data_IF_837031615501
#
_entry.id   IF_837031615501
#
_cell.length_a   1.000
_cell.length_b   1.000
_cell.length_c   1.000
_cell.angle_alpha   90.00
_cell.angle_beta   90.00
_cell.angle_gamma   90.00
#
_symmetry.space_group_name_H-M   'P 1'
#
loop_
_entity.id
_entity.type
_entity.pdbx_description
1 polymer ?
#
# COMPACT_ATOMS: atom_id res chain seq x y z
N UNK A 1 -15.12 40.61 -13.82
CA UNK A 1 -13.86 40.47 -13.17
C UNK A 1 -13.27 39.31 -14.26
N UNK A 2 -12.07 39.83 -14.37
CA UNK A 2 -11.27 38.26 -15.47
C UNK A 2 -11.09 37.34 -14.36
N UNK A 3 -12.09 36.49 -14.29
CA UNK A 3 -11.23 34.74 -13.39
C UNK A 3 -9.92 34.32 -14.40
N UNK A 4 -8.65 35.00 -14.30
CA UNK A 4 -7.60 34.30 -14.80
C UNK A 4 -7.66 32.92 -14.25
N UNK A 5 -7.42 31.76 -15.23
CA UNK A 5 -7.32 30.48 -15.02
C UNK A 5 -6.10 30.18 -14.35
N UNK A 6 -6.10 29.58 -13.03
CA UNK A 6 -4.76 29.27 -12.46
C UNK A 6 -3.31 28.82 -13.38
N UNK A 7 -2.58 29.53 -13.84
CA UNK A 7 -1.33 28.98 -14.71
C UNK A 7 -0.68 27.34 -13.79
N UNK A 8 -0.29 26.66 -14.74
CA UNK A 8 0.20 25.82 -15.03
C UNK A 8 1.53 25.74 -13.09
N UNK A 9 1.70 26.08 -13.44
CA UNK A 9 2.89 26.66 -12.19
C UNK A 9 2.31 26.79 -10.73
N UNK A 10 1.37 27.80 -10.56
CA UNK A 10 0.00 27.87 -9.53
C UNK A 10 -0.49 26.81 -9.39
N UNK A 11 -0.92 26.02 -10.15
CA UNK A 11 -1.70 24.24 -9.83
C UNK A 11 -0.67 23.24 -8.97
N UNK A 12 0.63 23.39 -9.60
CA UNK A 12 1.69 22.52 -9.05
C UNK A 12 2.37 22.84 -7.42
N UNK A 13 2.29 24.88 -7.26
CA UNK A 13 2.82 25.01 -6.30
C UNK A 13 1.85 24.81 -4.63
N UNK A 14 0.68 24.77 -5.28
CA UNK A 14 -0.46 24.54 -4.30
C UNK A 14 -0.43 23.55 -3.73
N UNK A 15 -0.06 22.36 -4.69
CA UNK A 15 0.04 21.11 -4.49
C UNK A 15 1.00 20.72 -2.65
N UNK A 16 2.33 21.62 -3.64
CA UNK A 16 3.66 21.39 -3.05
C UNK A 16 3.45 21.90 -1.28
N UNK A 17 3.00 23.38 -1.27
CA UNK A 17 2.35 24.29 0.05
C UNK A 17 1.82 23.56 0.71
N UNK A 18 0.72 22.80 0.51
CA UNK A 18 -0.01 21.45 0.93
C UNK A 18 0.65 20.55 1.76
N UNK A 19 1.23 19.73 0.94
CA UNK A 19 2.13 18.76 1.44
C UNK A 19 3.03 19.12 2.39
N UNK A 20 3.77 20.42 2.60
CA UNK A 20 4.25 21.35 3.94
C UNK A 20 3.58 21.23 5.02
N UNK A 21 2.69 21.34 4.63
CA UNK A 21 1.43 21.98 6.24
C UNK A 21 0.78 20.95 6.62
N UNK A 22 0.81 20.11 5.54
CA UNK A 22 0.32 18.63 6.41
C UNK A 22 1.44 17.61 6.77
N UNK A 23 2.68 17.70 6.88
CA UNK A 23 3.94 17.64 7.21
C UNK A 23 3.90 17.91 8.67
N UNK A 24 3.80 19.33 9.28
CA UNK A 24 4.47 20.04 10.36
C UNK A 24 3.00 19.92 11.44
N UNK A 25 1.71 19.62 11.24
CA UNK A 25 0.99 20.05 12.08
C UNK A 25 0.98 17.82 13.06
N UNK A 26 1.36 16.73 12.39
CA UNK A 26 0.98 15.90 12.63
C UNK A 26 2.26 15.37 13.24
N UNK A 27 3.37 15.81 13.87
CA UNK A 27 4.54 15.42 14.56
C UNK A 27 4.12 15.70 15.82
N UNK A 28 3.30 16.30 16.30
CA UNK A 28 2.59 16.77 17.65
C UNK A 28 1.67 15.29 18.42
N UNK A 29 1.14 15.33 17.70
CA UNK A 29 -0.26 14.26 18.17
C UNK A 29 0.48 12.28 18.44
N UNK A 30 2.03 12.23 18.04
CA UNK A 30 2.49 10.94 18.37
C UNK A 30 2.75 10.55 19.78
N UNK A 31 2.43 11.55 20.88
CA UNK A 31 3.42 10.88 22.60
C UNK A 31 2.16 10.64 23.29
N UNK A 32 0.90 10.10 22.47
CA UNK A 32 0.19 9.81 23.90
C UNK A 32 -0.49 8.80 23.05
N UNK A 33 -0.09 7.20 22.83
CA UNK A 33 -0.78 5.99 23.08
C UNK A 33 0.41 4.27 23.66
N UNK A 34 0.66 4.39 24.69
CA UNK A 34 0.72 3.15 25.56
C UNK A 34 -0.07 2.49 26.30
N UNK A 35 -0.77 1.41 25.54
CA UNK A 35 -1.77 0.57 25.99
C UNK A 35 -0.97 -0.83 26.36
N UNK A 36 -1.67 -1.44 27.53
CA UNK A 36 -0.62 -2.56 28.25
C UNK A 36 -1.99 -3.87 28.36
N UNK A 37 -0.89 -5.02 28.04
CA UNK A 37 -1.50 -5.99 28.66
C UNK A 37 -0.57 -7.62 28.80
N UNK A 38 -0.96 -8.19 29.44
CA UNK A 38 -0.72 -9.51 29.76
C UNK A 38 1.23 -10.12 29.88
N UNK A 39 1.61 -9.43 31.36
CA UNK A 39 2.96 -9.56 31.46
C UNK A 39 2.98 -10.67 32.98
N UNK A 40 1.76 -10.83 33.49
CA UNK A 40 2.04 -11.46 34.52
C UNK A 40 2.23 -12.95 35.16
N UNK A 41 1.75 -13.70 34.02
CA UNK A 41 1.32 -14.98 34.10
C UNK A 41 2.67 -15.85 33.51
N UNK A 42 3.31 -15.09 32.65
CA UNK A 42 4.58 -15.92 32.11
C UNK A 42 5.95 -15.23 33.20
N UNK A 43 5.92 -14.22 34.38
CA UNK A 43 6.48 -14.18 35.12
C UNK A 43 7.13 -14.88 36.88
N UNK A 44 5.67 -15.24 36.54
CA UNK A 44 5.40 -16.33 37.99
C UNK A 44 6.46 -17.84 37.18
N UNK A 45 6.13 -18.37 36.10
CA UNK A 45 6.64 -19.26 35.56
C UNK A 45 8.27 -18.77 35.40
N UNK A 46 8.53 -18.26 35.46
CA UNK A 46 10.45 -17.98 34.92
C UNK A 46 11.16 -18.00 36.27
N UNK A 47 10.10 -17.17 37.59
CA UNK A 47 11.07 -16.80 38.80
C UNK A 47 10.77 -18.08 39.74
N UNK A 48 9.77 -19.09 39.66
CA UNK A 48 10.11 -20.26 40.01
C UNK A 48 11.32 -21.32 39.57
N UNK A 49 10.94 -21.48 38.41
CA UNK A 49 12.28 -22.18 37.63
C UNK A 49 13.44 -21.86 38.12
N UNK A 50 13.76 -20.81 38.49
CA UNK A 50 15.05 -20.03 38.44
C UNK A 50 15.12 -20.69 39.85
N UNK A 51 14.46 -20.41 40.85
CA UNK A 51 14.81 -20.82 42.50
C UNK A 51 15.25 -22.40 42.64
N UNK A 52 14.35 -23.12 41.12
CA UNK A 52 14.89 -24.78 41.47
C UNK A 52 16.09 -25.00 40.70
N UNK A 53 16.24 -24.69 39.74
CA UNK A 53 17.63 -24.61 38.91
C UNK A 53 19.02 -24.33 39.83
N UNK A 54 19.07 -22.89 40.43
CA UNK A 54 19.82 -22.79 41.38
C UNK A 54 20.34 -23.45 42.77
N UNK A 55 18.43 -24.04 43.33
CA UNK A 55 18.86 -24.78 44.84
C UNK A 55 19.35 -26.41 43.98
N UNK A 56 18.91 -26.65 42.96
CA UNK A 56 19.73 -28.17 42.51
C UNK A 56 21.08 -28.22 41.91
N UNK A 57 21.42 -26.94 41.28
CA UNK A 57 22.88 -26.78 41.05
C UNK A 57 23.97 -26.79 42.36
N UNK A 58 23.51 -25.96 43.40
CA UNK A 58 24.32 -25.46 44.87
C UNK A 58 24.35 -27.00 45.18
N UNK A 59 23.03 -27.82 45.47
CA UNK A 59 23.18 -29.10 45.88
C UNK A 59 24.20 -29.72 45.30
N UNK A 60 24.31 -29.80 44.36
CA UNK A 60 25.10 -31.07 43.52
C UNK A 60 26.99 -30.21 43.08
N UNK A 61 26.64 -29.25 43.39
CA UNK A 61 27.94 -28.47 43.58
C UNK A 61 28.67 -29.07 44.87
N UNK A 62 28.16 -28.51 45.83
CA UNK A 62 28.56 -28.79 47.10
C UNK A 62 29.09 -29.93 47.22
N UNK A 63 28.41 -30.95 47.02
CA UNK A 63 28.25 -32.58 47.17
C UNK A 63 29.59 -32.97 46.40
N UNK A 64 29.72 -32.67 45.74
CA UNK A 64 30.97 -33.03 44.68
C UNK A 64 32.13 -32.26 45.13
N UNK A 65 32.04 -31.14 45.31
CA UNK A 65 33.26 -30.04 45.98
C UNK A 65 33.68 -30.52 46.93
N UNK A 66 32.77 -30.72 48.20
CA UNK A 66 33.20 -30.44 49.63
C UNK A 66 32.75 -31.72 50.11
N UNK A 67 31.74 -32.71 49.97
CA UNK A 67 31.68 -33.54 50.56
C UNK A 67 30.61 -33.43 51.20
N UNK A 68 30.07 -32.63 51.25
CA UNK A 68 29.06 -31.75 52.69
C UNK A 68 27.79 -31.34 51.92
N UNK A 69 26.62 -30.98 52.97
CA UNK A 69 25.36 -30.33 52.33
C UNK A 69 25.27 -28.93 52.35
N UNK A 70 24.84 -28.02 51.79
CA UNK A 70 25.49 -26.66 51.97
C UNK A 70 24.32 -26.61 53.59
N UNK A 71 24.82 -25.33 53.88
CA UNK A 71 24.74 -24.53 55.14
C UNK A 71 23.71 -23.59 54.59
N UNK A 72 22.36 -22.94 55.37
CA UNK A 72 21.40 -22.67 55.56
C UNK A 72 21.40 -20.95 54.46
N UNK A 73 22.62 -20.88 55.39
CA UNK A 73 22.91 -19.15 54.80
C UNK A 73 23.54 -19.24 53.25
N UNK A 74 24.16 -20.51 52.91
CA UNK A 74 24.73 -20.24 51.71
C UNK A 74 23.77 -20.25 50.74
N UNK A 75 22.58 -21.42 50.67
CA UNK A 75 21.25 -21.01 50.36
C UNK A 75 20.31 -19.94 50.01
N UNK A 76 20.45 -19.34 51.03
CA UNK A 76 19.83 -17.75 51.34
C UNK A 76 20.57 -16.66 51.09
N UNK A 77 22.50 -16.62 50.57
CA UNK A 77 22.87 -16.09 49.40
C UNK A 77 22.49 -16.03 48.07
N UNK A 78 22.67 -17.24 47.70
CA UNK A 78 22.26 -17.33 46.44
C UNK A 78 20.97 -16.96 45.98
N UNK A 79 19.92 -17.35 46.75
CA UNK A 79 18.29 -16.97 46.88
C UNK A 79 18.53 -15.53 46.09
N UNK A 80 19.08 -14.73 46.90
CA UNK A 80 19.05 -13.27 47.15
C UNK A 80 19.64 -12.97 45.43
N UNK A 81 20.81 -13.46 45.26
CA UNK A 81 21.33 -13.32 44.35
C UNK A 81 20.82 -13.54 42.79
N UNK A 82 19.81 -15.15 43.14
CA UNK A 82 19.09 -15.16 41.61
C UNK A 82 17.51 -14.26 41.57
N UNK A 83 17.15 -13.82 42.93
CA UNK A 83 16.17 -12.77 42.86
C UNK A 83 16.59 -11.75 42.32
N UNK A 84 17.84 -10.91 42.62
CA UNK A 84 18.01 -9.86 41.93
C UNK A 84 18.31 -10.04 40.35
N UNK A 85 18.70 -11.23 40.29
CA UNK A 85 19.04 -11.35 38.36
C UNK A 85 17.91 -11.78 37.69
N UNK A 86 16.85 -12.47 38.31
CA UNK A 86 15.46 -12.58 37.61
C UNK A 86 14.60 -11.00 37.16
N UNK A 87 14.73 -10.27 38.46
CA UNK A 87 14.58 -8.26 38.26
C UNK A 87 15.34 -8.04 37.36
N UNK A 88 16.58 -8.10 36.91
CA UNK A 88 17.35 -7.24 36.56
C UNK A 88 16.60 -7.85 35.05
N UNK A 89 16.55 -8.97 34.56
CA UNK A 89 16.78 -9.77 32.72
C UNK A 89 15.07 -9.09 32.84
N UNK A 90 14.23 -9.04 33.72
CA UNK A 90 12.72 -8.63 33.15
C UNK A 90 13.32 -7.31 32.86
N UNK A 91 13.73 -6.37 33.75
CA UNK A 91 14.00 -4.87 33.10
C UNK A 91 14.73 -4.67 31.76
N UNK A 92 15.59 -5.68 31.78
CA UNK A 92 16.45 -5.48 30.51
C UNK A 92 15.44 -6.06 29.20
N UNK A 93 14.72 -7.07 29.69
CA UNK A 93 13.69 -6.91 28.48
C UNK A 93 12.53 -6.22 28.07
N UNK A 94 11.99 -5.47 29.68
CA UNK A 94 11.16 -4.61 29.27
C UNK A 94 11.41 -3.65 28.25
N UNK A 95 13.39 -2.84 28.21
CA UNK A 95 13.63 -1.47 27.80
C UNK A 95 14.00 -1.94 26.40
N UNK A 96 14.02 -3.64 26.03
CA UNK A 96 14.41 -4.11 24.87
C UNK A 96 13.19 -4.34 23.63
N UNK A 97 12.18 -4.94 24.63
CA UNK A 97 11.02 -4.74 23.87
C UNK A 97 9.64 -3.53 23.78
N UNK A 98 10.21 -3.05 24.60
CA UNK A 98 9.26 -1.37 24.30
C UNK A 98 10.50 -0.99 23.35
N UNK A 99 11.82 -0.54 23.24
CA UNK A 99 12.40 0.00 22.08
C UNK A 99 12.14 -0.86 20.76
N UNK A 100 12.28 -1.89 20.44
CA UNK A 100 11.81 -2.75 19.37
C UNK A 100 10.45 -2.59 19.01
N UNK A 101 9.32 -2.44 19.47
CA UNK A 101 7.76 -1.95 19.56
C UNK A 101 7.39 -0.97 18.79
N UNK A 102 8.43 0.26 20.02
CA UNK A 102 8.21 1.30 19.17
C UNK A 102 9.01 2.03 17.91
N UNK A 103 9.64 0.98 17.51
CA UNK A 103 10.27 1.69 16.54
C UNK A 103 9.75 1.03 15.24
N UNK A 104 8.88 -0.50 15.41
CA UNK A 104 8.46 -1.20 14.38
C UNK A 104 6.64 -0.12 14.53
N UNK A 105 6.14 -0.04 15.08
CA UNK A 105 4.90 1.04 15.55
C UNK A 105 4.89 1.81 14.70
N UNK A 106 6.20 2.82 15.08
CA UNK A 106 7.07 3.85 14.26
C UNK A 106 6.85 4.13 12.92
N UNK A 107 7.27 2.49 12.31
CA UNK A 107 7.84 2.77 10.71
C UNK A 107 6.36 2.16 10.53
N UNK A 108 5.69 1.23 11.14
CA UNK A 108 4.46 1.30 10.26
C UNK A 108 3.20 2.18 10.42
N UNK A 109 3.37 2.76 11.38
CA UNK A 109 2.29 4.32 11.14
C UNK A 109 3.31 5.10 10.35
N UNK A 110 4.65 5.61 9.67
CA UNK A 110 5.05 6.14 8.79
C UNK A 110 4.91 5.51 7.57
N UNK A 111 4.31 4.33 7.32
CA UNK A 111 4.61 3.99 5.91
C UNK A 111 2.51 4.01 5.71
N UNK A 112 1.80 3.88 6.53
CA UNK A 112 0.28 4.06 6.70
C UNK A 112 0.34 5.63 6.55
N UNK A 113 0.76 6.21 7.14
CA UNK A 113 1.09 7.82 6.40
C UNK A 113 1.07 8.15 5.43
N UNK A 114 2.54 7.91 5.05
CA UNK A 114 3.17 8.34 3.39
C UNK A 114 1.89 7.03 2.69
N UNK A 115 1.57 6.01 2.46
CA UNK A 115 0.49 5.62 1.81
C UNK A 115 -0.59 6.39 1.46
N UNK A 116 -1.49 7.33 2.82
CA UNK A 116 -2.50 7.86 3.18
C UNK A 116 -2.31 9.62 2.21
N UNK A 117 -1.43 9.54 2.39
CA UNK A 117 -0.75 11.11 2.02
C UNK A 117 -0.85 10.77 0.08
N UNK A 118 0.02 9.87 -0.48
CA UNK A 118 0.18 9.37 -1.93
C UNK A 118 -1.18 8.88 -2.24
N UNK A 119 -2.05 8.66 -1.28
CA UNK A 119 -3.31 8.15 -1.86
C UNK A 119 -4.43 9.56 -1.92
N UNK A 120 -4.10 10.92 -1.11
CA UNK A 120 -4.45 12.18 -1.72
C UNK A 120 -4.11 12.33 -2.26
N UNK A 121 -2.96 12.74 -2.95
CA UNK A 121 -2.02 13.57 -4.26
C UNK A 121 -2.62 12.86 -4.95
N UNK A 122 -2.69 11.45 -5.40
CA UNK A 122 -3.42 10.72 -6.17
C UNK A 122 -4.72 11.29 -6.97
N UNK A 123 -5.46 11.48 -5.76
CA UNK A 123 -6.79 11.63 -5.53
C UNK A 123 -6.99 13.45 -6.33
N UNK A 124 -6.05 13.89 -5.49
CA UNK A 124 -5.91 15.85 -5.86
C UNK A 124 -5.74 15.93 -6.83
N UNK A 125 -4.16 15.28 -7.72
CA UNK A 125 -4.13 15.84 -9.00
C UNK A 125 -5.01 15.25 -10.31
N UNK A 126 -5.46 13.62 -9.80
CA UNK A 126 -6.63 13.51 -10.88
C UNK A 126 -7.99 14.35 -10.94
N UNK A 127 -8.63 14.88 -9.82
CA UNK A 127 -9.36 16.14 -9.78
C UNK A 127 -9.03 17.38 -10.96
N UNK A 128 -7.81 17.38 -10.52
CA UNK A 128 -7.84 18.63 -10.97
C UNK A 128 -7.08 18.53 -12.34
N UNK A 129 -6.56 17.23 -13.05
CA UNK A 129 -6.23 17.23 -14.43
C UNK A 129 -7.75 17.19 -15.31
N UNK A 130 -8.98 16.87 -14.77
CA UNK A 130 -10.28 16.39 -14.88
C UNK A 130 -11.03 17.96 -15.10
N UNK A 131 -10.74 18.42 -14.09
CA UNK A 131 -11.29 20.05 -14.11
C UNK A 131 -10.75 20.90 -14.99
N UNK A 132 -9.51 20.46 -16.19
CA UNK A 132 -9.34 21.17 -17.75
C UNK A 132 -10.29 20.59 -18.52
N UNK A 133 -11.48 19.29 -18.70
CA UNK A 133 -11.46 18.11 -19.83
C UNK A 133 -12.87 19.18 -19.82
N UNK A 134 -13.38 18.93 -21.08
CA UNK A 134 -14.76 18.64 -21.82
C UNK A 134 -15.28 17.39 -20.87
N UNK A 135 -16.98 17.42 -20.90
CA UNK A 135 -17.99 16.54 -20.11
C UNK A 135 -17.39 15.20 -21.19
N UNK A 136 -17.73 14.88 -22.14
CA UNK A 136 -16.94 13.66 -22.73
C UNK A 136 -15.80 13.03 -22.49
N UNK A 137 -15.05 13.81 -22.30
CA UNK A 137 -13.69 13.23 -21.96
C UNK A 137 -13.61 13.15 -20.31
N UNK A 138 -13.75 13.75 -19.89
CA UNK A 138 -14.37 13.70 -18.57
C UNK A 138 -14.62 12.12 -17.97
N UNK A 139 -15.81 11.80 -18.80
CA UNK A 139 -16.06 10.32 -18.45
C UNK A 139 -15.67 9.27 -19.04
N UNK A 140 -14.85 9.41 -20.57
CA UNK A 140 -14.33 8.45 -20.31
C UNK A 140 -13.10 8.19 -19.70
N UNK A 141 -12.10 9.71 -19.31
CA UNK A 141 -11.25 9.79 -18.54
C UNK A 141 -11.46 8.83 -17.47
N UNK A 142 -12.82 9.14 -16.82
CA UNK A 142 -13.42 8.50 -15.26
C UNK A 142 -13.39 6.97 -15.22
N UNK A 143 -13.87 7.20 -16.14
CA UNK A 143 -14.44 5.47 -16.60
C UNK A 143 -13.00 4.19 -17.03
N UNK A 144 -12.50 4.93 -17.72
CA UNK A 144 -10.39 4.23 -17.90
C UNK A 144 -9.97 4.27 -16.40
N UNK A 145 -9.87 5.04 -15.40
CA UNK A 145 -9.70 4.91 -14.59
C UNK A 145 -9.93 3.56 -13.39
N UNK A 146 -11.21 3.35 -13.57
CA UNK A 146 -11.51 2.89 -12.48
C UNK A 146 -11.95 1.13 -13.29
N UNK A 147 -11.83 1.09 -15.12
CA UNK A 147 -11.01 -0.19 -15.27
C UNK A 147 -10.25 -0.90 -15.02
N UNK A 148 -9.02 0.65 -15.23
CA UNK A 148 -7.45 -0.02 -14.83
C UNK A 148 -7.34 -0.38 -13.50
N UNK A 149 -8.39 0.10 -12.50
CA UNK A 149 -7.59 -0.55 -11.25
C UNK A 149 -8.45 -1.93 -10.85
N UNK A 150 -7.43 -2.91 -10.58
CA UNK A 150 -7.62 -3.97 -9.96
C UNK A 150 -8.86 -4.45 -9.33
N UNK A 151 -8.54 -3.92 -8.36
CA UNK A 151 -9.71 -3.97 -7.18
C UNK A 151 -10.96 -3.63 -7.22
N UNK A 152 -11.60 -2.92 -8.30
CA UNK A 152 -12.75 -2.17 -8.58
C UNK A 152 -13.57 -3.46 -8.77
N UNK A 153 -14.87 -3.14 -7.81
CA UNK A 153 -15.98 -3.99 -8.09
C UNK A 153 -17.01 -4.17 -9.05
N UNK A 154 -17.74 -4.58 -9.09
CA UNK A 154 -18.86 -5.71 -10.07
C UNK A 154 -19.56 -3.87 -10.50
N UNK A 155 -19.87 -3.40 -9.08
CA UNK A 155 -20.77 -2.25 -9.58
C UNK A 155 -20.26 -1.30 -9.75
N UNK A 156 -18.69 -1.31 -9.48
CA UNK A 156 -17.60 0.27 -9.88
C UNK A 156 -17.93 -0.01 -11.79
N UNK A 157 -17.41 -1.56 -12.29
CA UNK A 157 -17.40 -1.57 -13.33
C UNK A 157 -18.23 -1.75 -14.18
N UNK A 158 -19.53 -1.79 -13.83
CA UNK A 158 -20.75 -1.51 -14.27
C UNK A 158 -21.31 -0.23 -14.93
N UNK A 159 -20.70 1.18 -13.35
CA UNK A 159 -21.07 3.01 -14.04
C UNK A 159 -19.44 2.81 -14.81
N UNK A 160 -18.60 2.16 -15.06
CA UNK A 160 -17.43 2.68 -16.21
C UNK A 160 -17.89 2.32 -17.76
N UNK A 161 -18.47 0.63 -17.35
CA UNK A 161 -18.74 0.68 -19.04
C UNK A 161 -20.33 1.02 -19.71
N UNK A 162 -20.92 1.52 -18.24
CA UNK A 162 -22.08 2.54 -18.56
C UNK A 162 -21.46 3.82 -19.42
N UNK A 163 -20.66 4.60 -18.76
CA UNK A 163 -19.84 5.82 -18.68
C UNK A 163 -19.26 5.63 -19.76
N UNK A 164 -18.76 4.56 -20.55
CA UNK A 164 -17.98 4.38 -21.87
C UNK A 164 -18.98 4.19 -23.16
N UNK A 165 -20.15 3.53 -22.59
CA UNK A 165 -20.57 2.62 -24.03
C UNK A 165 -22.08 3.31 -23.79
N UNK A 166 -22.86 3.66 -23.02
CA UNK A 166 -24.13 3.92 -22.82
C UNK A 166 -25.46 2.77 -22.93
N UNK A 167 -24.51 2.03 -22.35
CA UNK A 167 -25.05 0.27 -23.14
C UNK A 167 -25.28 -0.34 -21.62
N UNK A 168 -26.73 -0.61 -21.43
CA UNK A 168 -27.12 -1.64 -20.38
C UNK A 168 -27.23 -2.88 -20.40
N UNK A 169 -26.72 -3.58 -21.07
CA UNK A 169 -26.85 -4.83 -21.84
C UNK A 169 -24.98 -4.81 -21.33
N UNK A 170 -24.52 -3.95 -21.85
CA UNK A 170 -22.47 -4.45 -21.29
C UNK A 170 -22.43 -4.36 -19.73
N UNK A 171 -23.02 -3.22 -19.39
CA UNK A 171 -22.63 -2.78 -17.96
C UNK A 171 -23.33 -4.07 -17.29
N UNK A 172 -24.87 -4.14 -17.44
CA UNK A 172 -24.89 -5.36 -16.58
C UNK A 172 -24.03 -6.69 -17.32
N UNK A 173 -23.49 -7.22 -18.22
CA UNK A 173 -22.52 -7.85 -18.91
C UNK A 173 -21.18 -8.35 -18.13
N UNK A 174 -20.78 -7.19 -17.66
CA UNK A 174 -19.23 -6.78 -16.74
C UNK A 174 -19.71 -7.44 -15.57
N UNK A 175 -20.36 -6.98 -14.80
CA UNK A 175 -20.78 -7.55 -13.81
C UNK A 175 -20.71 -8.84 -13.35
N UNK A 176 -21.81 -9.80 -14.73
CA UNK A 176 -21.66 -11.09 -14.18
C UNK A 176 -20.31 -11.77 -14.48
N UNK A 177 -19.51 -11.12 -15.81
CA UNK A 177 -18.02 -11.54 -16.36
C UNK A 177 -17.64 -11.38 -14.83
N UNK A 178 -16.96 -10.35 -14.42
CA UNK A 178 -16.41 -9.63 -12.95
C UNK A 178 -16.72 -10.96 -11.88
N UNK A 179 -17.65 -11.30 -11.49
CA UNK A 179 -18.45 -12.24 -10.69
C UNK A 179 -17.81 -13.57 -10.85
N UNK A 180 -17.82 -14.27 -12.38
CA UNK A 180 -17.31 -15.22 -13.00
C UNK A 180 -15.89 -15.24 -12.37
N UNK A 181 -15.05 -14.11 -12.63
CA UNK A 181 -13.79 -14.30 -12.88
C UNK A 181 -13.28 -13.99 -11.62
N UNK A 182 -13.99 -13.82 -10.41
CA UNK A 182 -13.75 -13.80 -8.75
C UNK A 182 -13.58 -15.06 -8.30
N UNK A 183 -14.39 -16.15 -9.11
CA UNK A 183 -14.48 -17.58 -8.46
C UNK A 183 -13.85 -18.61 -9.96
N UNK A 184 -12.99 -17.53 -10.74
CA UNK A 184 -12.37 -19.05 -11.28
C UNK A 184 -13.27 -19.39 -12.58
N UNK A 185 -14.67 -18.89 -12.99
CA UNK A 185 -15.04 -19.62 -13.89
C UNK A 185 -15.18 -19.10 -15.02
N UNK A 186 -14.02 -19.41 -15.96
CA UNK A 186 -13.64 -19.01 -16.94
C UNK A 186 -14.80 -19.74 -18.30
N UNK A 187 -14.99 -20.84 -18.75
CA UNK A 187 -16.41 -21.28 -19.14
C UNK A 187 -17.25 -20.51 -19.27
N UNK A 188 -17.64 -19.72 -18.36
CA UNK A 188 -19.13 -18.99 -17.85
C UNK A 188 -18.91 -17.43 -18.38
N UNK A 189 -17.47 -16.99 -18.10
CA UNK A 189 -17.15 -16.04 -18.98
C UNK A 189 -16.80 -15.79 -20.51
N UNK A 190 -16.67 -16.77 -21.25
CA UNK A 190 -16.85 -17.09 -22.61
C UNK A 190 -18.30 -17.38 -23.07
N UNK A 191 -19.46 -17.89 -22.15
CA UNK A 191 -20.46 -17.80 -22.22
C UNK A 191 -21.41 -16.58 -22.16
N UNK A 192 -21.14 -15.72 -21.46
CA UNK A 192 -21.52 -14.49 -21.32
C UNK A 192 -21.25 -13.60 -22.18
N UNK A 193 -19.64 -13.14 -22.85
CA UNK A 193 -18.88 -12.44 -23.80
C UNK A 193 -19.23 -12.91 -25.24
N UNK A 194 -19.66 -14.71 -25.55
CA UNK A 194 -20.17 -14.68 -26.49
C UNK A 194 -21.51 -13.96 -26.82
N UNK A 195 -22.26 -13.39 -25.89
CA UNK A 195 -23.59 -13.10 -26.00
C UNK A 195 -23.97 -11.59 -26.40
N UNK A 196 -22.68 -10.84 -25.97
CA UNK A 196 -22.63 -9.25 -26.31
C UNK A 196 -21.55 -9.23 -27.06
N UNK A 197 -20.62 -10.26 -27.63
CA UNK A 197 -19.57 -9.95 -28.74
C UNK A 197 -19.40 -8.78 -29.75
N UNK A 198 -20.60 -8.73 -30.48
CA UNK A 198 -20.60 -7.47 -31.26
C UNK A 198 -20.51 -6.81 -31.31
N UNK A 199 -21.90 -6.16 -29.97
CA UNK A 199 -21.81 -5.36 -29.48
C UNK A 199 -20.34 -4.39 -28.64
N UNK A 200 -19.59 -5.22 -27.94
CA UNK A 200 -18.45 -4.99 -27.46
C UNK A 200 -17.58 -4.65 -28.53
N UNK A 201 -17.39 -5.28 -30.28
CA UNK A 201 -16.73 -5.09 -31.34
C UNK A 201 -17.02 -3.83 -31.60
N UNK A 202 -18.28 -3.62 -31.54
CA UNK A 202 -18.91 -2.28 -31.95
C UNK A 202 -18.10 -0.87 -31.07
N UNK A 203 -18.46 -0.76 -29.70
CA UNK A 203 -17.82 0.14 -29.20
C UNK A 203 -16.46 -0.51 -29.20
N UNK A 204 -15.79 -1.08 -28.74
CA UNK A 204 -14.21 -0.58 -29.31
C UNK A 204 -13.68 -0.09 -30.20
N UNK A 205 -14.30 -0.21 -31.49
CA UNK A 205 -13.92 0.76 -32.74
C UNK A 205 -14.28 1.82 -32.30
N UNK A 206 -15.52 2.37 -32.01
CA UNK A 206 -15.56 3.42 -31.23
C UNK A 206 -14.75 4.22 -30.26
N UNK A 207 -14.67 3.47 -29.48
CA UNK A 207 -13.96 3.94 -28.58
C UNK A 207 -12.36 3.70 -28.69
N UNK A 208 -11.49 3.44 -29.94
CA UNK A 208 -10.15 3.07 -30.23
C UNK A 208 -10.43 4.72 -31.22
N UNK A 209 -10.69 5.33 -32.06
CA UNK A 209 -11.10 6.54 -32.85
C UNK A 209 -10.56 7.58 -31.55
N UNK A 210 -11.18 7.18 -30.46
CA UNK A 210 -11.09 8.68 -29.29
C UNK A 210 -10.13 8.28 -28.78
N UNK A 211 -9.94 7.52 -27.96
CA UNK A 211 -9.22 6.78 -26.43
C UNK A 211 -8.37 5.51 -26.64
N UNK A 212 -7.60 5.29 -27.44
CA UNK A 212 -7.05 3.68 -27.75
C UNK A 212 -6.59 3.26 -26.42
N UNK A 213 -5.89 3.98 -25.39
CA UNK A 213 -5.82 3.16 -24.31
C UNK A 213 -7.52 2.49 -23.40
N UNK A 214 -8.65 3.50 -23.47
CA UNK A 214 -9.50 2.75 -23.01
C UNK A 214 -10.53 2.01 -23.68
N UNK A 215 -10.04 1.85 -24.89
CA UNK A 215 -11.21 0.87 -26.12
C UNK A 215 -10.04 -0.56 -25.69
N UNK A 216 -8.75 -0.80 -25.26
CA UNK A 216 -7.84 -1.57 -24.57
C UNK A 216 -8.38 -2.43 -23.69
N UNK A 217 -8.58 -1.14 -22.57
CA UNK A 217 -9.11 -1.80 -20.99
C UNK A 217 -10.81 -2.05 -20.92
N UNK A 218 -11.27 -1.83 -21.58
CA UNK A 218 -12.83 -1.97 -21.67
C UNK A 218 -12.64 -3.46 -22.64
N UNK A 219 -11.94 -3.21 -23.85
CA UNK A 219 -11.77 -5.14 -24.41
C UNK A 219 -11.44 -6.38 -23.22
N UNK A 220 -10.66 -5.73 -22.57
CA UNK A 220 -10.02 -6.67 -21.57
C UNK A 220 -10.41 -7.11 -20.67
N UNK A 221 -11.38 -6.24 -20.02
CA UNK A 221 -12.30 -6.10 -19.02
C UNK A 221 -13.47 -7.06 -19.50
N UNK A 222 -14.20 -6.97 -20.72
CA UNK A 222 -15.49 -7.45 -21.20
C UNK A 222 -14.56 -9.12 -21.48
N UNK A 223 -13.75 -8.94 -21.84
CA UNK A 223 -13.11 -10.38 -21.79
C UNK A 223 -12.69 -11.16 -20.70
N UNK A 224 -12.55 -11.22 -19.54
CA UNK A 224 -12.74 -11.19 -18.07
C UNK A 224 -11.41 -11.13 -17.96
N UNK A 225 -10.66 -10.35 -18.43
CA UNK A 225 -8.92 -9.84 -18.04
C UNK A 225 -9.07 -8.79 -16.98
N UNK A 226 -8.89 -9.17 -15.40
CA UNK A 226 -8.18 -7.85 -14.87
C UNK A 226 -6.45 -7.38 -15.03
N UNK A 227 -6.68 -6.02 -15.28
CA UNK A 227 -5.34 -5.47 -14.63
C UNK A 227 -4.60 -6.64 -14.02
N UNK A 228 -3.07 -6.43 -13.93
CA UNK A 228 -2.08 -6.55 -12.40
C UNK A 228 -1.56 -5.83 -11.76
N UNK A 229 -2.27 -5.82 -10.66
CA UNK A 229 -0.67 -5.21 -9.80
C UNK A 229 0.52 -4.73 -10.22
N UNK A 230 1.22 -6.15 -10.40
CA UNK A 230 2.23 -6.12 -10.85
C UNK A 230 2.94 -5.25 -11.83
N UNK A 231 2.03 -5.49 -13.25
CA UNK A 231 2.42 -4.53 -14.25
C UNK A 231 2.16 -2.97 -14.05
N UNK A 232 1.58 -2.66 -12.89
CA UNK A 232 0.86 -1.40 -12.95
C UNK A 232 0.64 -0.46 -13.91
N UNK A 233 -0.76 0.69 -13.72
CA UNK A 233 -0.89 1.36 -14.92
C UNK A 233 -0.46 2.03 -15.91
N UNK A 234 -1.01 1.75 -17.01
CA UNK A 234 -0.41 2.13 -18.45
C UNK A 234 -0.16 3.59 -18.31
N UNK A 235 0.94 4.24 -19.22
CA UNK A 235 1.36 5.50 -18.93
C UNK A 235 1.63 5.87 -20.32
N UNK A 236 1.81 7.51 -20.70
CA UNK A 236 2.46 8.36 -21.72
C UNK A 236 3.76 7.60 -21.35
N UNK A 237 4.45 7.72 -23.29
CA UNK A 237 5.52 6.86 -23.53
C UNK A 237 6.59 8.59 -23.63
N UNK A 238 7.03 7.97 -22.99
CA UNK A 238 8.43 9.05 -22.31
C UNK A 238 8.17 9.68 -21.23
N UNK A 239 7.50 9.20 -20.45
CA UNK A 239 6.61 9.51 -19.22
C UNK A 239 8.28 9.32 -17.71
N UNK A 240 9.20 8.29 -17.55
CA UNK A 240 9.94 8.54 -16.82
C UNK A 240 10.85 9.62 -17.58
N UNK A 241 11.14 9.62 -18.62
CA UNK A 241 12.44 10.47 -19.10
C UNK A 241 12.04 11.88 -19.25
N UNK A 242 10.43 12.56 -19.18
CA UNK A 242 10.05 14.06 -18.92
C UNK A 242 10.63 14.58 -17.39
N UNK A 243 9.96 13.53 -16.46
CA UNK A 243 10.00 13.27 -15.32
C UNK A 243 11.40 13.73 -15.05
N UNK A 244 12.55 12.74 -15.27
CA UNK A 244 13.91 12.88 -14.52
C UNK A 244 14.24 14.16 -15.24
N UNK A 245 14.17 13.95 -16.35
CA UNK A 245 14.50 16.08 -17.27
C UNK A 245 13.85 16.93 -16.17
N UNK A 246 13.25 16.39 -16.48
CA UNK A 246 12.28 18.22 -15.07
C UNK A 246 12.52 18.38 -13.66
N UNK A 247 13.25 17.04 -13.43
CA UNK A 247 14.22 17.29 -11.93
C UNK A 247 15.46 17.41 -12.29
N UNK A 248 16.19 17.06 -13.16
CA UNK A 248 17.78 17.53 -13.61
C UNK A 248 17.96 18.74 -13.97
N UNK A 249 17.10 19.43 -14.68
CA UNK A 249 17.32 20.78 -14.72
C UNK A 249 15.86 21.99 -13.80
N UNK A 250 15.51 20.89 -12.87
CA UNK A 250 14.54 22.45 -12.14
C UNK A 250 13.45 22.57 -12.45
N UNK A 251 13.11 22.11 -13.37
CA UNK A 251 12.27 22.85 -14.18
C UNK A 251 10.89 21.64 -14.22
N UNK A 252 10.04 22.43 -13.56
CA UNK A 252 8.40 21.56 -13.54
C UNK A 252 8.03 21.75 -14.91
N UNK A 253 8.12 23.09 -15.61
CA UNK A 253 7.05 23.11 -16.62
C UNK A 253 7.38 22.11 -18.00
N UNK A 254 8.61 21.39 -18.36
CA UNK A 254 9.14 20.43 -18.74
C UNK A 254 8.32 18.89 -18.47
N UNK A 255 7.42 19.27 -17.44
CA UNK A 255 6.44 17.98 -17.13
C UNK A 255 5.27 18.19 -17.44
N UNK A 256 4.08 17.79 -18.36
CA UNK A 256 3.02 17.29 -18.30
C UNK A 256 1.94 17.31 -17.41
N UNK A 257 0.98 17.83 -17.11
CA UNK A 257 0.24 18.30 -15.42
C UNK A 257 -0.63 16.56 -15.56
N UNK A 258 -0.85 15.55 -16.49
CA UNK A 258 -0.70 14.38 -16.97
C UNK A 258 0.36 13.28 -15.71
N UNK A 259 0.98 13.88 -16.11
CA UNK A 259 2.79 13.54 -15.71
C UNK A 259 2.80 13.41 -14.26
N UNK A 260 2.00 14.50 -13.70
CA UNK A 260 1.73 14.48 -12.08
C UNK A 260 1.10 13.52 -10.99
N UNK A 261 0.01 13.27 -11.81
CA UNK A 261 -0.89 11.93 -11.33
C UNK A 261 -0.15 10.75 -11.69
N UNK A 262 0.79 10.91 -12.64
CA UNK A 262 1.20 9.06 -13.03
C UNK A 262 2.63 8.84 -12.13
N UNK A 263 3.40 10.10 -11.73
CA UNK A 263 4.28 10.29 -10.87
C UNK A 263 3.60 9.57 -9.20
N UNK A 264 2.58 10.45 -9.26
CA UNK A 264 2.31 9.70 -7.54
C UNK A 264 1.71 8.53 -7.60
N UNK A 265 0.90 7.76 -8.69
CA UNK A 265 1.11 6.39 -8.80
C UNK A 265 1.92 5.41 -9.08
N UNK A 266 2.79 5.93 -9.74
CA UNK A 266 4.17 5.17 -10.00
C UNK A 266 5.15 5.29 -8.12
N UNK A 267 4.72 6.27 -7.50
CA UNK A 267 5.32 5.78 -6.13
C UNK A 267 4.70 5.10 -5.96
N UNK A 268 3.40 4.93 -5.62
CA UNK A 268 2.60 4.00 -5.08
C UNK A 268 3.03 2.65 -5.16
N UNK A 269 2.89 2.48 -6.89
CA UNK A 269 2.77 1.01 -6.93
C UNK A 269 4.66 0.38 -6.70
N UNK A 270 5.61 1.44 -6.60
CA UNK A 270 6.91 0.69 -6.12
C UNK A 270 7.08 0.43 -4.87
N UNK A 271 6.32 1.27 -3.91
CA UNK A 271 6.01 1.07 -2.46
C UNK A 271 5.05 -0.37 -2.23
N UNK A 272 4.34 -0.43 -3.39
CA UNK A 272 3.77 -2.22 -3.55
C UNK A 272 4.18 -3.47 -4.58
N UNK A 273 5.54 -2.96 -4.03
CA UNK A 273 6.43 -3.93 -5.11
C UNK A 273 6.48 -4.17 -6.42
N UNK A 274 5.72 -3.09 -6.89
CA UNK A 274 5.93 -3.28 -8.75
C UNK A 274 7.31 -3.59 -9.13
N UNK A 275 7.57 -4.81 -10.22
CA UNK A 275 8.67 -4.74 -10.27
C UNK A 275 8.49 -3.63 -12.23
N UNK A 276 9.70 -3.26 -11.93
CA UNK A 276 9.90 -2.43 -13.42
C UNK A 276 11.27 -3.48 -14.59
N UNK A 277 10.38 -4.21 -14.89
CA UNK A 277 10.89 -4.88 -16.29
C UNK A 277 12.09 -4.26 -16.89
N UNK A 278 13.23 -4.18 -16.35
CA UNK A 278 14.57 -4.00 -17.05
C UNK A 278 14.59 -4.26 -18.24
N UNK A 279 14.94 -3.83 -19.46
CA UNK A 279 14.93 -4.20 -20.51
C UNK A 279 16.53 -5.22 -20.19
N UNK A 280 16.70 -6.04 -20.11
CA UNK A 280 17.61 -7.06 -20.03
C UNK A 280 18.30 -6.93 -21.70
N UNK A 281 19.27 -5.95 -21.22
CA UNK A 281 19.80 -6.04 -22.86
C UNK A 281 20.51 -7.68 -23.58
N UNK A 282 19.94 -8.49 -23.67
CA UNK A 282 20.45 -9.38 -25.00
C UNK A 282 21.09 -8.54 -25.80
N UNK A 283 22.46 -8.18 -25.47
CA UNK A 283 23.08 -7.69 -26.28
C UNK A 283 23.71 -9.26 -27.00
N UNK A 284 23.10 -9.51 -28.73
CA UNK A 284 23.09 -9.84 -29.68
C UNK A 284 24.82 -9.73 -30.66
#
# INVERSE_FOLDING_TARGET
MKNSLPSHKDKISNLNDEVKRTGDHFTKQVTKAIKKESWKLNFFELAWMAVITVSIGLYLAYKIGYGKTPENNVFIYFGIYTAIFVIMSVIVRILKTTAENEAEIKTQRSLLRCNNHIFHLIAKSRNQFMADMDEPQRRIFAATVVLQNPESSSSELEVAVQDLTGNEELSFAVCRIESFRHHGMMSRIQDEYSKIETKVTQHYEELLEVSPPAAEIFLKRMKGYAPSMQEGYSRNIGFLERTMNAIDNNDLDLMPFEDVYSIFSFTFEMLNGREIPVLHPVFK
#
